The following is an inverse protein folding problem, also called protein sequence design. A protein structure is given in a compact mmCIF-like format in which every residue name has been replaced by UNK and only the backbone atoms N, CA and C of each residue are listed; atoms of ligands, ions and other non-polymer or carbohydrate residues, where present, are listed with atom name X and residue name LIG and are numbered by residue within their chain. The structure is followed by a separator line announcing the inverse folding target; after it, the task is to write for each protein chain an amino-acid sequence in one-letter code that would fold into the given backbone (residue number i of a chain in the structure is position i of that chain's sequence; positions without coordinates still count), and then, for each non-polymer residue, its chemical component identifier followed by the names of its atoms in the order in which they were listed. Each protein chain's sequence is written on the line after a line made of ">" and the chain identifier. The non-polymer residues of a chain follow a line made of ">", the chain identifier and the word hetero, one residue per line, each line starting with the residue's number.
data_IF_217828455533
#
_entry.id   IF_217828455533
#
_cell.length_a   1.000
_cell.length_b   1.000
_cell.length_c   1.000
_cell.angle_alpha   90.00
_cell.angle_beta   90.00
_cell.angle_gamma   90.00
#
_symmetry.space_group_name_H-M   'P 1'
#
loop_
_entity.id
_entity.type
_entity.pdbx_description
1 polymer ?
#
# COMPACT_ATOMS: atom_id res chain seq x y z
N UNK A 1 -9.80 -4.30 -11.81
CA UNK A 1 -8.68 -4.24 -10.87
C UNK A 1 -8.96 -5.82 -10.30
N UNK A 2 -10.22 -5.70 -9.67
CA UNK A 2 -10.93 -6.44 -8.65
C UNK A 2 -11.02 -8.11 -8.93
N UNK A 3 -12.34 -7.74 -9.76
CA UNK A 3 -13.02 -9.24 -10.83
C UNK A 3 -11.47 -10.01 -12.38
N UNK A 4 -12.03 -10.56 -12.27
CA UNK A 4 -11.75 -11.36 -13.27
C UNK A 4 -12.11 -10.60 -14.44
N UNK A 5 -11.02 -11.06 -15.72
CA UNK A 5 -10.50 -12.11 -15.80
C UNK A 5 -9.12 -11.16 -15.33
N UNK A 6 -8.85 -9.44 -14.76
CA UNK A 6 -7.56 -9.12 -14.46
C UNK A 6 -7.07 -9.87 -12.79
N UNK A 7 -8.53 -9.82 -12.27
CA UNK A 7 -7.99 -9.97 -10.52
C UNK A 7 -9.44 -11.35 -10.59
N UNK A 8 -9.03 -11.83 -8.83
CA UNK A 8 -10.39 -12.77 -8.61
C UNK A 8 -10.83 -12.31 -7.10
N UNK A 9 -11.43 -13.31 -6.11
CA UNK A 9 -12.13 -13.32 -5.67
C UNK A 9 -11.16 -12.95 -4.21
N UNK A 10 -9.78 -13.16 -4.22
CA UNK A 10 -9.34 -12.73 -3.20
C UNK A 10 -8.20 -11.47 -3.24
N UNK A 11 -8.33 -11.47 -4.68
CA UNK A 11 -7.70 -10.06 -4.98
C UNK A 11 -8.16 -8.94 -4.28
N UNK A 12 -6.91 -7.99 -3.43
CA UNK A 12 -7.19 -6.70 -3.21
C UNK A 12 -6.38 -5.68 -3.95
N UNK A 13 -6.37 -4.64 -3.99
CA UNK A 13 -5.70 -3.85 -5.18
C UNK A 13 -5.39 -2.08 -3.90
N UNK A 14 -4.59 -1.48 -4.34
CA UNK A 14 -4.57 -0.50 -3.01
C UNK A 14 -3.68 0.67 -4.63
N UNK A 15 -4.38 2.00 -4.46
CA UNK A 15 -4.78 2.84 -5.48
C UNK A 15 -3.93 3.79 -4.30
N UNK A 16 -2.47 4.37 -4.63
CA UNK A 16 -1.24 5.29 -4.50
C UNK A 16 -1.77 6.88 -4.75
N UNK A 17 -1.82 7.59 -3.82
CA UNK A 17 -2.19 8.83 -3.89
C UNK A 17 -1.58 9.81 -3.33
N UNK A 18 -1.06 11.04 -3.73
CA UNK A 18 -0.42 12.00 -2.63
C UNK A 18 -1.26 12.35 -1.12
N UNK A 19 -0.23 12.47 -0.56
CA UNK A 19 -0.40 12.39 1.27
C UNK A 19 -1.97 13.44 1.57
N UNK A 20 -2.65 13.26 2.22
CA UNK A 20 -3.69 14.48 2.89
C UNK A 20 -2.90 15.41 4.22
N UNK A 21 -2.46 14.22 4.71
CA UNK A 21 -2.07 14.78 5.75
C UNK A 21 -0.17 15.11 6.14
N UNK A 22 0.03 16.42 6.73
CA UNK A 22 1.59 17.17 6.04
C UNK A 22 2.55 15.59 6.93
N UNK A 23 2.23 14.76 8.12
CA UNK A 23 3.04 14.07 8.54
C UNK A 23 3.15 12.49 7.63
N UNK A 24 2.14 12.32 6.84
CA UNK A 24 2.42 11.16 5.95
C UNK A 24 2.96 11.22 4.62
N UNK A 25 4.14 10.02 4.73
CA UNK A 25 5.26 10.19 3.30
C UNK A 25 4.40 9.44 2.21
N UNK A 26 2.93 8.35 2.19
CA UNK A 26 1.78 8.60 0.90
C UNK A 26 0.76 8.25 1.53
N UNK A 27 -0.21 8.55 0.59
CA UNK A 27 -1.55 8.02 0.67
C UNK A 27 -2.13 7.06 -0.32
N UNK A 28 -3.06 6.15 0.30
CA UNK A 28 -3.79 4.97 -0.44
C UNK A 28 -4.92 4.97 0.06
N UNK A 29 -6.04 4.11 -1.02
CA UNK A 29 -7.34 3.43 -0.77
C UNK A 29 -7.16 2.20 -0.84
N UNK A 30 -7.30 1.53 -0.26
CA UNK A 30 -7.64 -0.16 0.08
C UNK A 30 -8.58 -0.31 -1.10
N UNK A 31 -9.02 -1.19 -1.88
CA UNK A 31 -9.61 -1.51 -2.74
C UNK A 31 -10.16 -2.85 -2.60
N UNK A 32 -11.12 -3.58 -1.63
CA UNK A 32 -11.23 -5.09 -1.82
C UNK A 32 -12.74 -5.20 -2.54
N UNK A 33 -13.23 -6.90 -2.60
CA UNK A 33 -14.08 -7.34 -3.52
C UNK A 33 -15.37 -6.49 -2.78
N UNK A 34 -15.88 -6.08 -1.75
CA UNK A 34 -17.09 -5.74 -1.70
C UNK A 34 -16.94 -4.31 -0.53
N UNK A 35 -15.91 -4.14 -0.23
CA UNK A 35 -15.84 -2.75 0.32
C UNK A 35 -14.25 -2.05 0.44
N UNK A 36 -14.02 -0.65 0.27
CA UNK A 36 -13.03 0.24 0.65
C UNK A 36 -12.94 0.59 1.82
N UNK A 37 -12.44 -0.57 2.51
CA UNK A 37 -11.74 -0.45 4.23
C UNK A 37 -11.25 0.65 4.61
N UNK A 38 -11.43 1.45 5.39
CA UNK A 38 -10.07 2.64 6.36
C UNK A 38 -8.96 1.97 6.52
N UNK A 39 -8.94 0.66 6.68
CA UNK A 39 -7.41 0.15 7.24
C UNK A 39 -7.47 -1.08 7.18
N UNK A 40 -6.13 -1.92 5.90
CA UNK A 40 -6.03 -3.31 6.24
C UNK A 40 -4.70 -3.57 6.37
N UNK A 41 -4.34 -4.53 7.73
CA UNK A 41 -2.98 -4.38 7.74
C UNK A 41 -2.27 -5.08 7.12
N UNK A 42 -2.62 -6.05 6.32
CA UNK A 42 -1.72 -7.11 5.04
C UNK A 42 -1.49 -5.75 3.82
N UNK A 43 -2.68 -5.04 3.59
CA UNK A 43 -2.66 -4.05 2.49
C UNK A 43 -1.63 -3.50 2.87
N UNK A 44 -1.66 -2.47 3.76
CA UNK A 44 -0.53 -1.48 4.45
C UNK A 44 0.96 -1.90 4.40
N UNK A 45 1.03 -3.09 4.73
CA UNK A 45 2.52 -4.33 4.54
C UNK A 45 2.45 -4.25 3.29
N UNK A 46 1.93 -4.99 2.07
CA UNK A 46 2.18 -4.78 1.01
C UNK A 46 2.71 -3.29 0.27
N UNK A 47 1.56 -2.53 0.76
CA UNK A 47 2.10 -0.96 0.02
C UNK A 47 3.15 -0.44 0.10
N UNK A 48 3.99 -0.41 2.01
CA UNK A 48 5.02 0.15 2.22
C UNK A 48 6.03 -0.86 1.77
N UNK A 49 6.33 -2.13 1.35
CA UNK A 49 6.81 -2.68 0.53
C UNK A 49 6.81 -2.36 -0.92
N UNK A 50 5.90 -2.14 -1.28
CA UNK A 50 5.83 -1.81 -2.70
C UNK A 50 6.60 -0.31 -2.82
N UNK A 51 6.28 0.89 -1.89
CA UNK A 51 6.67 1.99 -1.91
C UNK A 51 8.20 1.87 -2.21
N UNK A 52 9.08 1.26 -1.23
CA UNK A 52 10.24 0.92 -0.51
C UNK A 52 10.86 0.73 -2.34
N UNK A 53 10.67 -0.70 -2.65
CA UNK A 53 11.45 -1.25 -3.52
C UNK A 53 11.47 -0.62 -4.82
N UNK A 54 9.84 0.46 -4.78
CA UNK A 54 10.12 0.97 -6.16
C UNK A 54 10.54 2.36 -6.40
N UNK A 55 11.20 2.82 -4.93
CA UNK A 55 11.82 4.19 -4.93
C UNK A 55 10.94 5.39 -4.65
N UNK A 56 9.69 5.08 -4.25
CA UNK A 56 8.61 6.07 -4.29
C UNK A 56 8.81 6.49 -2.91
N UNK A 57 9.76 6.39 -2.37
CA UNK A 57 9.84 6.97 -0.48
C UNK A 57 11.11 6.63 -0.56
N UNK A 58 11.62 7.35 0.09
CA UNK A 58 12.78 7.51 1.17
C UNK A 58 13.15 6.67 2.07
N UNK A 59 13.55 5.62 1.77
CA UNK A 59 14.36 4.63 3.00
C UNK A 59 15.50 4.81 3.74
N UNK A 60 16.02 5.04 5.08
CA UNK A 60 16.74 5.08 6.09
C UNK A 60 16.89 3.80 6.30
N UNK A 61 18.01 3.24 6.03
CA UNK A 61 18.61 1.76 6.61
C UNK A 61 18.91 1.66 7.34
N UNK A 62 18.34 1.16 8.71
CA UNK A 62 19.26 1.12 9.80
C UNK A 62 19.89 -0.14 9.89
N UNK A 63 21.45 -0.09 10.06
CA UNK A 63 22.32 -0.71 9.66
C UNK A 63 22.37 -1.37 11.82
N UNK A 64 22.28 -2.59 11.63
CA UNK A 64 22.46 -3.14 13.08
C UNK A 64 23.26 -2.57 13.75
N UNK A 65 23.35 -2.23 15.25
CA UNK A 65 24.76 -1.66 16.25
C UNK A 65 25.36 -2.94 16.49
N UNK A 66 26.44 -3.29 15.42
CA UNK A 66 27.60 -4.42 15.56
C UNK A 66 28.64 -3.97 17.10
#
# INVERSE_FOLDING_TARGET
>A
MLREPRGYPAANCNLILPPTHPEADAGFVIMEQVEYPPMSGTNTICVVTALIETGMVAVEETRPRI
#
